data_IF_290286592054
#
_entry.id   IF_290286592054
#
_cell.length_a   1.000
_cell.length_b   1.000
_cell.length_c   1.000
_cell.angle_alpha   90.00
_cell.angle_beta   90.00
_cell.angle_gamma   90.00
#
_symmetry.space_group_name_H-M   'P 1'
#
loop_
_entity.id
_entity.type
_entity.pdbx_description
1 polymer ?
#
# COMPACT_ATOMS: atom_id res chain seq x y z
N UNK A 1 19.91 0.70 -14.11
CA UNK A 1 19.30 0.39 -12.53
C UNK A 1 18.22 1.53 -12.24
N UNK A 2 16.59 0.92 -12.82
CA UNK A 2 15.85 2.06 -12.40
C UNK A 2 15.85 2.15 -10.72
N UNK A 3 15.93 3.13 -9.80
CA UNK A 3 16.01 2.67 -7.96
C UNK A 3 14.26 2.36 -8.37
N UNK A 4 14.13 1.32 -7.73
CA UNK A 4 12.51 0.71 -7.80
C UNK A 4 11.56 1.88 -6.51
N UNK A 5 10.93 2.22 -6.77
CA UNK A 5 10.32 3.15 -5.77
C UNK A 5 9.78 2.68 -5.35
N UNK A 6 9.71 2.62 -3.70
CA UNK A 6 9.51 2.37 -2.52
C UNK A 6 8.08 2.83 -2.18
N UNK A 7 7.12 1.96 -2.20
CA UNK A 7 6.01 2.80 -1.87
C UNK A 7 5.29 2.83 -0.31
N UNK A 8 5.72 1.42 -0.04
CA UNK A 8 4.97 1.08 1.24
C UNK A 8 5.34 -0.01 1.87
N UNK A 9 4.75 -0.39 2.86
CA UNK A 9 4.87 -1.82 4.12
C UNK A 9 3.71 -2.44 4.24
N UNK A 10 4.30 -3.86 3.57
CA UNK A 10 3.19 -4.89 4.32
C UNK A 10 2.72 -5.12 5.68
N UNK A 11 1.35 -4.48 5.47
CA UNK A 11 0.25 -4.79 6.96
C UNK A 11 -0.30 -5.71 7.57
N UNK A 12 -0.81 -6.59 6.62
CA UNK A 12 -1.66 -7.42 6.28
C UNK A 12 -1.25 -8.65 5.22
N UNK A 13 -1.03 -9.92 5.62
CA UNK A 13 -0.82 -10.77 4.56
C UNK A 13 -1.79 -12.13 4.62
N UNK A 14 -1.98 -12.59 3.10
CA UNK A 14 -2.50 -14.10 3.30
C UNK A 14 -1.76 -14.77 2.28
N UNK A 15 -1.67 -15.82 2.31
CA UNK A 15 -1.49 -16.93 0.68
C UNK A 15 -1.66 -16.81 -0.15
N UNK A 16 -2.38 -15.71 -0.68
CA UNK A 16 -3.33 -14.85 -2.08
C UNK A 16 -3.17 -13.42 -2.07
N UNK A 17 -3.27 -12.68 -0.97
CA UNK A 17 -2.86 -11.10 -1.16
C UNK A 17 -2.00 -10.45 -0.14
N UNK A 18 -1.87 -9.28 -0.28
CA UNK A 18 -1.33 -8.26 0.78
C UNK A 18 -1.87 -7.05 0.97
N UNK A 19 -1.71 -6.72 1.96
CA UNK A 19 -2.39 -5.18 2.04
C UNK A 19 -1.09 -4.30 2.66
N UNK A 20 -1.06 -3.46 1.96
CA UNK A 20 0.55 -2.40 2.65
C UNK A 20 -0.01 -0.71 2.78
N UNK A 21 0.81 -0.27 3.68
CA UNK A 21 0.38 1.17 3.85
C UNK A 21 1.46 2.04 3.33
N UNK A 22 0.64 2.99 2.42
CA UNK A 22 1.83 4.34 1.56
C UNK A 22 2.70 5.05 2.71
N UNK A 23 3.74 5.48 2.72
CA UNK A 23 4.35 6.41 3.40
C UNK A 23 3.53 7.58 3.44
N UNK A 24 3.23 8.22 2.24
CA UNK A 24 2.93 9.52 1.91
C UNK A 24 1.12 9.23 1.66
N UNK A 25 0.14 9.95 1.72
CA UNK A 25 -1.09 10.14 1.38
C UNK A 25 -1.54 10.08 0.41
N UNK A 26 -2.27 9.48 -0.31
CA UNK A 26 -3.02 9.62 -1.33
C UNK A 26 -1.59 9.13 -2.35
N UNK A 27 -0.57 8.54 -2.61
CA UNK A 27 0.12 7.91 -2.79
C UNK A 27 0.36 6.62 -3.08
N UNK A 28 -0.66 5.84 -3.13
CA UNK A 28 -0.83 4.38 -3.18
C UNK A 28 -0.47 4.37 -4.70
N UNK A 29 -0.26 3.64 -5.30
CA UNK A 29 -0.02 2.94 -6.83
C UNK A 29 -1.58 2.64 -7.84
N UNK A 30 -1.18 3.11 -8.89
CA UNK A 30 -2.22 2.70 -9.59
C UNK A 30 -3.08 1.35 -9.51
N UNK A 31 -4.29 1.62 -9.65
CA UNK A 31 -4.91 0.09 -9.96
C UNK A 31 -4.35 -0.40 -11.06
N UNK A 32 -4.29 -1.94 -10.74
CA UNK A 32 -3.76 -2.41 -11.87
C UNK A 32 -2.56 -2.66 -11.44
N UNK A 33 -1.49 -1.74 -11.26
CA UNK A 33 -0.17 -1.52 -11.24
C UNK A 33 0.62 -2.96 -10.38
N UNK A 34 1.84 -3.47 -10.96
CA UNK A 34 2.47 -4.51 -10.50
C UNK A 34 3.19 -4.13 -9.44
N UNK A 35 3.20 -4.82 -8.28
CA UNK A 35 4.03 -4.05 -6.96
C UNK A 35 4.88 -5.56 -6.84
N UNK A 36 6.13 -5.36 -6.15
CA UNK A 36 6.35 -6.42 -5.65
C UNK A 36 6.85 -6.22 -3.99
N UNK A 37 7.20 -7.14 -3.59
CA UNK A 37 7.48 -7.20 -2.16
C UNK A 37 8.96 -8.42 -2.31
N UNK A 38 9.70 -8.58 -1.27
CA UNK A 38 10.56 -9.13 -1.45
C UNK A 38 11.05 -9.94 0.70
N UNK A 39 11.26 -11.25 0.35
CA UNK A 39 11.31 -11.53 1.83
C UNK A 39 12.24 -12.81 1.64
N UNK A 40 13.48 -13.14 2.41
CA UNK A 40 14.84 -14.22 2.80
C UNK A 40 14.75 -14.86 1.60
N UNK A 41 14.90 -14.10 0.04
CA UNK A 41 15.17 -14.67 -1.44
C UNK A 41 14.50 -14.79 -1.67
N UNK A 42 12.87 -14.56 -1.62
CA UNK A 42 11.90 -14.87 -2.70
C UNK A 42 11.16 -13.43 -2.90
N UNK A 43 10.71 -13.41 -4.15
CA UNK A 43 10.21 -12.43 -4.44
C UNK A 43 8.92 -12.19 -4.90
N UNK A 44 7.93 -12.16 -4.01
CA UNK A 44 6.67 -12.30 -4.63
C UNK A 44 6.11 -10.78 -5.47
N UNK A 45 5.12 -11.52 -6.64
CA UNK A 45 4.82 -10.34 -7.58
C UNK A 45 3.19 -10.08 -7.15
N UNK A 46 2.38 -8.74 -7.24
CA UNK A 46 1.05 -8.64 -7.43
C UNK A 46 0.74 -7.49 -7.95
N UNK A 47 -0.40 -7.87 -8.12
CA UNK A 47 -1.26 -6.76 -8.70
C UNK A 47 -2.31 -5.99 -8.02
N UNK A 48 -1.99 -4.89 -7.98
CA UNK A 48 -2.99 -3.49 -6.55
C UNK A 48 -4.32 -3.92 -7.46
N UNK A 49 -5.31 -4.51 -6.64
CA UNK A 49 -6.18 -4.30 -6.74
C UNK A 49 -7.75 -3.70 -6.43
N UNK A 50 -6.97 -3.14 -4.88
CA UNK A 50 -7.97 -1.93 -4.22
C UNK A 50 -6.71 -1.21 -3.74
N UNK A 51 -7.50 0.26 -3.08
CA UNK A 51 -6.60 0.94 -2.51
C UNK A 51 -7.53 1.97 -1.66
N UNK A 52 -7.28 2.21 -0.59
CA UNK A 52 -8.52 3.02 0.65
C UNK A 52 -7.45 4.16 1.38
N UNK A 53 -8.35 5.71 1.38
CA UNK A 53 -7.21 6.12 2.27
C UNK A 53 -8.90 6.54 3.45
N UNK A 54 -8.25 6.12 5.14
CA UNK A 54 -8.88 6.09 5.87
C UNK A 54 -8.51 6.84 7.05
N UNK A 55 -9.23 6.79 7.89
CA UNK A 55 -8.91 6.75 9.41
C UNK A 55 -7.61 5.80 10.08
N UNK A 56 -6.69 6.28 10.98
CA UNK A 56 -6.09 5.18 11.59
C UNK A 56 -6.67 4.86 12.34
N UNK A 57 -7.61 5.29 13.30
CA UNK A 57 -9.02 4.54 14.74
C UNK A 57 -9.35 3.41 13.66
N UNK A 58 -9.88 2.19 13.97
CA UNK A 58 -10.76 1.38 13.45
C UNK A 58 -12.66 1.60 13.74
N UNK A 59 -12.92 1.94 12.34
CA UNK A 59 -14.58 2.30 12.84
C UNK A 59 -14.85 3.84 12.74
N UNK A 60 -13.63 5.06 12.77
CA UNK A 60 -13.81 5.56 12.66
C UNK A 60 -13.80 6.72 11.03
N UNK A 61 -14.59 7.17 10.41
CA UNK A 61 -14.58 7.98 9.39
C UNK A 61 -13.97 9.27 9.44
N UNK A 62 -13.29 9.96 8.63
CA UNK A 62 -12.97 11.31 8.07
C UNK A 62 -14.19 12.05 7.70
N UNK A 63 -14.54 12.89 8.52
CA UNK A 63 -15.77 14.13 8.29
C UNK A 63 -15.64 14.82 7.08
N UNK A 64 -15.89 15.21 6.39
CA UNK A 64 -15.79 16.81 5.39
C UNK A 64 -16.05 17.90 6.53
N UNK A 65 -14.79 19.01 5.88
CA UNK A 65 -14.55 20.07 7.11
C UNK A 65 -13.86 21.38 6.20
N UNK A 66 -14.56 21.12 5.14
CA UNK A 66 -13.68 22.32 3.96
C UNK A 66 -14.82 23.06 3.81
N UNK A 67 -16.05 23.19 4.38
CA UNK A 67 -17.31 24.26 3.89
C UNK A 67 -16.83 25.27 4.23
N UNK A 68 -16.12 25.74 5.12
CA UNK A 68 -15.75 27.52 5.10
C UNK A 68 -14.53 27.43 4.36
N UNK A 69 -13.77 26.38 4.05
CA UNK A 69 -12.64 26.74 3.08
C UNK A 69 -12.58 26.81 1.81
N UNK A 70 -11.51 27.83 0.83
CA UNK A 70 -11.27 27.64 0.08
C UNK A 70 -10.70 26.70 -1.40
N UNK A 71 -10.06 26.27 -0.54
CA UNK A 71 -8.84 24.94 -1.67
C UNK A 71 -9.22 23.80 -0.76
N UNK A 72 -8.95 23.04 -0.85
CA UNK A 72 -8.34 21.20 -0.66
C UNK A 72 -7.29 21.65 0.76
N UNK A 73 -6.36 22.24 0.22
CA UNK A 73 -5.31 22.62 0.95
C UNK A 73 -5.40 23.21 2.42
N UNK A 74 -6.72 24.37 2.10
CA UNK A 74 -6.49 24.68 3.50
C UNK A 74 -7.55 24.08 4.49
N UNK A 75 -8.11 22.68 3.82
CA UNK A 75 -8.53 22.08 5.18
C UNK A 75 -7.31 21.39 6.17
N UNK A 76 -6.31 21.28 5.07
CA UNK A 76 -5.34 20.63 6.14
C UNK A 76 -4.06 21.66 6.61
N UNK A 77 -4.07 22.97 6.05
CA UNK A 77 -3.99 24.24 6.65
C UNK A 77 -4.29 24.76 7.89
N UNK A 78 -5.84 24.61 8.48
CA UNK A 78 -6.53 24.67 9.24
C UNK A 78 -6.95 23.52 9.87
N UNK A 79 -6.69 22.30 10.03
CA UNK A 79 -6.36 21.06 10.56
C UNK A 79 -5.43 19.73 10.56
N UNK A 80 -3.89 20.46 10.63
CA UNK A 80 -3.11 19.72 10.03
C UNK A 80 -3.37 18.44 11.08
N UNK A 81 -3.30 18.20 12.08
CA UNK A 81 -3.89 16.81 12.84
C UNK A 81 -3.74 15.83 11.64
N UNK A 82 -4.73 16.12 10.64
CA UNK A 82 -5.59 15.12 9.95
C UNK A 82 -3.92 14.30 9.26
N UNK A 83 -3.48 14.77 8.97
CA UNK A 83 -1.86 14.51 8.10
C UNK A 83 -1.18 13.47 9.23
N UNK A 84 -1.68 13.22 10.43
CA UNK A 84 -1.22 12.03 11.75
C UNK A 84 -2.65 10.93 11.63
N UNK A 85 -3.71 11.72 11.41
CA UNK A 85 -5.11 10.66 11.81
C UNK A 85 -5.47 9.54 10.72
N UNK A 86 -4.99 10.32 9.22
CA UNK A 86 -5.60 9.79 8.14
C UNK A 86 -4.25 8.49 7.92
N UNK A 87 -4.06 7.49 6.97
CA UNK A 87 -3.34 6.71 6.50
C UNK A 87 -4.04 6.20 4.65
N UNK A 88 -3.18 5.62 3.59
CA UNK A 88 -3.53 5.01 2.61
C UNK A 88 -2.99 4.01 2.57
N UNK A 89 -3.82 2.94 1.99
CA UNK A 89 -3.51 1.97 2.12
C UNK A 89 -3.99 0.93 0.91
N UNK A 90 -3.10 0.09 -0.10
CA UNK A 90 -3.72 -0.62 -0.90
C UNK A 90 -3.42 -2.37 -0.72
N UNK A 91 -4.53 -3.05 -1.51
CA UNK A 91 -4.83 -4.33 -1.49
C UNK A 91 -3.36 -4.86 -2.44
N UNK A 92 -3.00 -5.86 -2.84
CA UNK A 92 -2.42 -6.50 -4.15
C UNK A 92 -2.73 -7.77 -3.84
N UNK A 93 -3.34 -8.66 -5.09
CA UNK A 93 -3.78 -9.59 -5.16
C UNK A 93 -2.28 -10.84 -5.76
N UNK A 94 -1.17 -11.81 -5.56
CA UNK A 94 -0.46 -12.49 -5.49
C UNK A 94 -0.38 -13.23 -6.85
N UNK A 95 0.45 -12.73 -7.85
CA UNK A 95 0.14 -13.43 -9.27
C UNK A 95 1.36 -14.48 -9.48
N UNK A 96 2.16 -14.48 -8.85
CA UNK A 96 3.17 -15.22 -8.61
C UNK A 96 4.48 -14.50 -7.73
N UNK A 97 5.79 -15.55 -8.27
CA UNK A 97 6.88 -15.48 -7.00
C UNK A 97 8.17 -15.64 -7.85
N UNK A 98 9.30 -15.41 -7.39
CA UNK A 98 10.71 -15.47 -7.80
C UNK A 98 11.42 -15.93 -6.58
N UNK A 99 11.83 -17.11 -6.90
CA UNK A 99 12.98 -17.98 -6.13
C UNK A 99 14.14 -17.92 -6.57
N UNK A 100 15.83 -17.28 -5.94
CA UNK A 100 16.90 -17.14 -7.13
C UNK A 100 16.43 -17.30 -8.30
N UNK A 101 16.88 -17.73 -9.52
CA UNK A 101 16.66 -17.03 -11.22
C UNK A 101 15.37 -17.93 -11.71
N UNK A 102 14.34 -18.26 -10.85
CA UNK A 102 13.27 -19.08 -11.32
C UNK A 102 12.06 -18.11 -10.59
N UNK A 103 11.11 -18.31 -12.36
CA UNK A 103 9.82 -17.27 -12.02
C UNK A 103 9.08 -18.35 -11.44
N UNK A 104 8.02 -17.79 -11.00
CA UNK A 104 6.62 -19.20 -10.87
C UNK A 104 5.16 -18.40 -11.14
N UNK A 105 4.42 -18.74 -12.14
CA UNK A 105 3.29 -18.07 -12.19
C UNK A 105 2.20 -18.90 -11.46
N UNK A 106 2.64 -18.69 -10.47
CA UNK A 106 1.66 -19.57 -8.94
C UNK A 106 1.60 -18.93 -7.62
N UNK A 107 0.98 -18.92 -7.13
CA UNK A 107 1.14 -18.38 -5.42
C UNK A 107 2.31 -19.16 -4.74
N UNK A 108 2.92 -18.01 -3.83
CA UNK A 108 4.13 -18.65 -3.07
C UNK A 108 3.81 -19.24 -1.93
N UNK A 109 4.86 -20.30 -1.32
CA UNK A 109 4.64 -21.25 -0.32
C UNK A 109 4.39 -20.46 0.99
N UNK A 110 4.64 -19.09 1.03
CA UNK A 110 4.34 -18.37 2.25
C UNK A 110 3.61 -17.09 2.12
N UNK A 111 3.01 -16.93 2.99
CA UNK A 111 2.49 -15.15 3.13
C UNK A 111 3.49 -14.22 2.87
N UNK A 112 3.46 -12.71 2.46
CA UNK A 112 3.95 -12.10 2.89
C UNK A 112 4.45 -11.63 4.00
N UNK A 113 6.07 -11.09 4.22
CA UNK A 113 6.05 -10.67 5.20
C UNK A 113 5.86 -9.39 5.55
N UNK A 114 5.02 -9.32 7.16
CA UNK A 114 4.92 -8.25 7.16
C UNK A 114 5.81 -7.36 7.53
N UNK A 115 5.96 -5.96 7.52
CA UNK A 115 6.72 -4.86 7.27
C UNK A 115 7.69 -5.19 5.98
N UNK A 116 7.78 -5.95 5.09
CA UNK A 116 8.37 -5.89 3.91
C UNK A 116 7.79 -5.09 3.03
N UNK A 117 8.90 -4.27 2.67
CA UNK A 117 9.28 -3.23 1.48
C UNK A 117 8.16 -3.24 0.41
N UNK A 118 7.43 -2.06 -0.34
CA UNK A 118 6.70 -3.00 -1.48
C UNK A 118 7.50 -1.71 -2.37
N UNK A 119 7.51 -2.45 -3.72
CA UNK A 119 7.97 -1.80 -4.98
C UNK A 119 7.16 -1.83 -5.59
N UNK A 120 7.05 -0.65 -6.78
CA UNK A 120 6.46 -0.62 -8.57
C UNK A 120 7.64 -0.97 -9.28
#
# INVERSE_FOLDING_TARGET
>A
MSEEQRVGEVIEASTTDFVAQCYELYQSPPLGSLVKTRDLGVELYGIVYNATTTSFEPGRRPIARGKDETTEEGIYQASPQLLKLLKSEFSSLVVGHRQGDKLYHYLPPKPARIHGFVYL
#
